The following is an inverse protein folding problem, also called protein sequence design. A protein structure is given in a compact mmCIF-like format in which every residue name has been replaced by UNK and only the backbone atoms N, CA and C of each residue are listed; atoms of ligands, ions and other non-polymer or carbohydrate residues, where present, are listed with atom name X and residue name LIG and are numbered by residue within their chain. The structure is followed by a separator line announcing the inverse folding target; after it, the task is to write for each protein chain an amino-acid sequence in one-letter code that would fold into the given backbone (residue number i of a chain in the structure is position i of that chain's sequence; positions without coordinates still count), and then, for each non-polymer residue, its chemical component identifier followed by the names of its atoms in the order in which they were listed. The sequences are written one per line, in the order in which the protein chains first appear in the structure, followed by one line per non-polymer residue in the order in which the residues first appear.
data_IF_147380498235
#
_entry.id   IF_147380498235
#
_cell.length_a   1.000
_cell.length_b   1.000
_cell.length_c   1.000
_cell.angle_alpha   90.00
_cell.angle_beta   90.00
_cell.angle_gamma   90.00
#
_symmetry.space_group_name_H-M   'P 1'
#
loop_
_entity.id
_entity.type
_entity.pdbx_description
1 polymer ?
#
# COMPACT_ATOMS: atom_id res chain seq x y z
N UNK A 1 8.09 42.80 -0.49
CA UNK A 1 7.97 41.87 1.01
C UNK A 1 7.32 40.31 0.57
N UNK A 2 8.23 39.85 0.30
CA UNK A 2 7.70 38.36 -0.47
C UNK A 2 7.70 37.98 0.98
N UNK A 3 6.65 37.05 1.51
CA UNK A 3 6.84 36.15 2.42
C UNK A 3 6.97 34.72 2.29
N UNK A 4 8.41 34.51 2.28
CA UNK A 4 9.01 33.06 2.42
C UNK A 4 7.25 31.95 2.99
N UNK A 5 6.69 31.22 2.10
CA UNK A 5 5.80 30.09 2.95
C UNK A 5 6.94 29.43 4.09
N UNK A 6 6.89 29.34 5.41
CA UNK A 6 7.62 28.36 5.98
C UNK A 6 7.17 26.36 5.54
N UNK A 7 8.74 26.15 5.18
CA UNK A 7 8.81 24.24 4.39
C UNK A 7 8.33 23.75 5.83
N UNK A 8 7.12 23.14 6.04
CA UNK A 8 6.65 22.67 7.08
C UNK A 8 6.88 20.78 6.21
N UNK A 9 8.23 21.02 6.72
CA UNK A 9 8.74 19.20 7.18
C UNK A 9 9.24 19.69 8.15
N UNK A 10 8.33 19.24 8.93
CA UNK A 10 9.19 18.49 10.47
C UNK A 10 10.31 17.46 10.13
N UNK A 11 11.56 17.63 10.34
CA UNK A 11 12.85 17.61 10.47
C UNK A 11 12.63 15.67 10.98
N UNK A 12 12.73 14.82 10.05
CA UNK A 12 12.37 13.19 10.92
C UNK A 12 13.67 12.86 11.55
N UNK A 13 13.34 13.10 12.57
CA UNK A 13 14.36 12.70 13.88
C UNK A 13 14.59 11.49 13.96
N UNK A 14 15.23 10.91 12.70
CA UNK A 14 15.39 9.35 12.57
C UNK A 14 17.51 9.21 12.50
N UNK A 15 17.54 8.52 12.75
CA UNK A 15 19.01 8.41 12.98
C UNK A 15 19.40 7.60 11.63
N UNK A 16 20.89 8.65 11.05
CA UNK A 16 21.16 7.48 9.83
C UNK A 16 22.30 7.33 10.18
N UNK A 17 23.62 6.79 9.73
CA UNK A 17 25.13 6.68 9.40
C UNK A 17 25.23 6.12 8.41
N UNK A 18 27.08 6.27 8.20
CA UNK A 18 27.43 5.39 7.06
C UNK A 18 28.24 4.49 7.28
N UNK A 19 28.18 3.60 6.59
CA UNK A 19 28.41 2.14 7.37
C UNK A 19 29.77 1.85 7.14
N UNK A 20 30.63 2.50 6.47
CA UNK A 20 32.40 2.32 6.60
C UNK A 20 33.20 3.15 7.58
N UNK A 21 32.18 3.93 8.38
CA UNK A 21 33.21 4.33 9.65
C UNK A 21 32.22 5.14 10.87
N UNK A 22 30.63 4.48 10.69
CA UNK A 22 29.90 4.95 11.83
C UNK A 22 29.81 6.07 12.13
N UNK A 23 29.86 7.17 11.41
CA UNK A 23 29.79 8.44 11.02
C UNK A 23 28.10 9.10 11.20
N UNK A 24 27.53 9.74 12.38
CA UNK A 24 26.26 10.07 11.99
C UNK A 24 25.86 11.22 10.80
N UNK A 25 24.97 10.67 9.65
CA UNK A 25 24.66 11.48 8.61
C UNK A 25 23.44 12.10 9.13
N UNK A 26 23.00 13.40 8.76
CA UNK A 26 21.49 14.02 9.26
C UNK A 26 20.67 13.15 8.18
N UNK A 27 19.62 13.21 8.40
CA UNK A 27 18.54 11.85 7.99
C UNK A 27 18.05 12.80 6.58
N UNK A 28 17.98 13.54 6.16
CA UNK A 28 17.58 14.40 5.47
C UNK A 28 18.73 14.13 4.13
N UNK A 29 20.00 14.91 4.66
CA UNK A 29 21.48 14.61 3.77
C UNK A 29 21.40 12.55 3.20
N UNK A 30 21.38 12.00 4.09
CA UNK A 30 21.11 10.66 4.00
C UNK A 30 19.85 10.15 3.10
N UNK A 31 18.59 10.73 3.33
CA UNK A 31 17.12 10.47 2.07
C UNK A 31 17.77 11.50 0.50
N UNK A 32 18.95 12.34 0.64
CA UNK A 32 19.41 12.64 -0.79
C UNK A 32 19.91 11.94 -1.61
N UNK A 33 20.70 10.89 -1.01
CA UNK A 33 21.74 10.37 -0.91
C UNK A 33 21.49 8.40 -1.74
N UNK A 34 20.64 8.21 -0.55
CA UNK A 34 19.39 6.95 -0.97
C UNK A 34 18.55 7.50 -2.19
N UNK A 35 18.10 8.86 -2.59
CA UNK A 35 17.27 9.18 -3.29
C UNK A 35 17.78 8.91 -4.93
N UNK A 36 19.53 9.49 -4.95
CA UNK A 36 20.48 9.37 -6.11
C UNK A 36 20.43 7.83 -6.12
N UNK A 37 20.81 6.76 -5.34
CA UNK A 37 20.83 5.52 -5.42
C UNK A 37 19.48 4.22 -5.58
N UNK A 38 18.54 5.29 -4.90
CA UNK A 38 17.36 4.66 -5.64
C UNK A 38 16.86 4.92 -6.66
N UNK A 39 17.23 5.91 -7.17
CA UNK A 39 16.55 6.41 -8.90
C UNK A 39 17.32 5.33 -10.05
N UNK A 40 18.84 5.15 -9.77
CA UNK A 40 19.49 3.76 -10.75
C UNK A 40 19.13 2.87 -10.24
N UNK A 41 18.72 2.11 -9.05
CA UNK A 41 17.92 0.93 -8.76
C UNK A 41 16.47 0.75 -9.73
N UNK A 42 15.73 1.90 -9.96
CA UNK A 42 14.72 1.89 -10.27
C UNK A 42 14.79 1.88 -12.13
N UNK A 43 15.93 2.87 -12.58
CA UNK A 43 16.07 2.45 -13.78
C UNK A 43 16.58 1.44 -14.41
N UNK A 44 17.65 0.56 -13.52
CA UNK A 44 17.46 -0.67 -13.57
C UNK A 44 16.72 -1.82 -14.18
N UNK A 45 15.54 -1.80 -12.65
CA UNK A 45 14.44 -2.29 -12.91
C UNK A 45 13.72 -1.97 -13.81
N UNK A 46 13.26 -0.93 -14.25
CA UNK A 46 13.15 -0.38 -15.78
C UNK A 46 13.66 -0.98 -16.98
N UNK A 47 14.67 -1.15 -16.94
CA UNK A 47 15.16 -2.43 -18.04
C UNK A 47 15.01 -3.21 -18.60
N UNK A 48 14.02 -3.93 -17.55
CA UNK A 48 12.59 -5.17 -17.74
C UNK A 48 11.50 -5.09 -17.71
N UNK A 49 10.99 -5.87 -18.88
CA UNK A 49 9.29 -5.66 -18.94
C UNK A 49 8.50 -6.32 -17.81
N UNK A 50 7.96 -6.00 -16.98
CA UNK A 50 7.05 -6.52 -16.00
C UNK A 50 7.96 -6.65 -15.00
N UNK A 51 8.96 -5.75 -14.84
CA UNK A 51 9.57 -5.89 -12.78
C UNK A 51 8.88 -4.96 -12.29
N UNK A 52 9.27 -4.82 -11.07
CA UNK A 52 8.67 -4.15 -9.81
C UNK A 52 9.33 -4.12 -8.82
N UNK A 53 9.73 -3.83 -7.82
CA UNK A 53 10.83 -3.59 -6.93
C UNK A 53 9.74 -3.30 -5.19
N UNK A 54 9.79 -4.47 -4.75
CA UNK A 54 9.16 -3.78 -3.12
C UNK A 54 9.85 -2.52 -2.37
N UNK A 55 8.89 -2.06 -1.45
CA UNK A 55 9.27 -1.02 -0.49
C UNK A 55 10.78 -1.45 -0.20
N UNK A 56 10.58 -2.78 0.67
CA UNK A 56 12.03 -3.07 1.63
C UNK A 56 13.39 -3.48 0.83
N UNK A 57 12.61 -3.87 -0.41
CA UNK A 57 14.20 -4.27 -1.50
C UNK A 57 14.77 -3.20 -2.22
N UNK A 58 13.74 -2.05 -2.32
CA UNK A 58 14.53 -0.96 -3.01
C UNK A 58 15.25 -0.18 -2.05
N UNK A 59 14.31 0.21 -0.08
CA UNK A 59 14.85 0.62 0.64
C UNK A 59 16.47 -0.29 1.13
N UNK A 60 16.39 -1.41 1.46
CA UNK A 60 17.87 -2.00 1.47
C UNK A 60 18.90 -1.88 0.19
N UNK A 61 18.32 -1.70 -1.15
CA UNK A 61 19.25 -1.60 -1.86
C UNK A 61 20.25 -0.41 -2.03
N UNK A 62 18.61 0.76 -2.06
CA UNK A 62 19.55 2.70 -1.66
C UNK A 62 20.48 2.50 -0.78
N UNK A 63 19.98 1.84 0.83
CA UNK A 63 21.20 2.05 1.81
C UNK A 63 22.01 1.08 1.31
N UNK A 64 22.20 0.33 0.61
CA UNK A 64 23.82 -0.87 0.65
C UNK A 64 24.60 -0.10 -0.66
N UNK A 65 23.81 0.64 -1.67
CA UNK A 65 24.86 1.56 -2.65
C UNK A 65 24.82 2.99 -2.02
N UNK A 66 24.29 3.61 -1.66
CA UNK A 66 24.86 4.78 -0.76
C UNK A 66 25.85 4.29 0.37
N UNK A 67 25.91 3.80 0.89
CA UNK A 67 27.05 3.09 2.05
C UNK A 67 26.23 4.17 3.42
N UNK A 68 25.03 3.76 3.30
CA UNK A 68 24.48 4.83 4.46
C UNK A 68 23.11 4.29 4.58
N UNK A 69 23.52 3.72 6.08
CA UNK A 69 22.58 2.89 7.10
C UNK A 69 21.09 3.77 8.22
N UNK A 70 20.59 2.92 8.11
CA UNK A 70 19.59 3.38 9.20
C UNK A 70 18.82 1.79 10.41
N UNK A 71 18.35 2.39 11.04
CA UNK A 71 17.47 1.19 11.84
C UNK A 71 16.11 1.86 11.94
N UNK A 72 15.92 2.82 11.58
CA UNK A 72 14.16 3.21 11.23
C UNK A 72 13.64 2.62 10.27
N UNK A 73 12.06 2.15 10.25
CA UNK A 73 11.77 1.13 9.72
C UNK A 73 11.22 1.42 8.23
N UNK A 74 11.20 1.33 7.23
CA UNK A 74 10.71 1.82 5.88
C UNK A 74 9.93 2.29 5.87
N UNK A 75 8.57 1.96 6.50
CA UNK A 75 7.14 2.39 6.21
C UNK A 75 7.51 4.50 6.42
N UNK A 76 7.81 4.19 7.37
CA UNK A 76 8.66 5.50 7.90
C UNK A 76 8.60 7.01 7.46
N UNK A 77 9.78 6.34 6.14
CA UNK A 77 10.81 6.83 5.80
C UNK A 77 10.54 6.90 3.80
N UNK A 78 9.90 5.83 3.55
CA UNK A 78 9.69 5.38 2.34
C UNK A 78 8.97 6.34 1.26
N UNK A 79 7.90 6.69 1.77
CA UNK A 79 7.25 8.13 0.85
C UNK A 79 8.04 9.38 0.85
N UNK A 80 8.97 9.91 1.83
CA UNK A 80 9.81 10.94 1.41
C UNK A 80 10.81 10.66 0.83
N UNK A 81 11.30 8.95 0.40
CA UNK A 81 12.34 9.01 -0.35
C UNK A 81 12.20 8.75 -1.62
N UNK A 82 10.89 8.43 -1.77
CA UNK A 82 9.78 8.27 -3.50
C UNK A 82 9.89 10.21 -3.78
N UNK A 83 9.13 10.58 -2.79
CA UNK A 83 9.41 12.10 -3.30
C UNK A 83 10.59 12.71 -3.52
N UNK A 84 11.88 12.70 -3.50
CA UNK A 84 12.89 12.80 -3.83
C UNK A 84 13.27 11.79 -5.36
N UNK A 85 12.37 10.94 -5.51
CA UNK A 85 13.30 10.54 -6.51
C UNK A 85 11.63 10.77 -7.86
N UNK A 86 10.80 11.27 -7.10
CA UNK A 86 10.06 12.20 -8.34
C UNK A 86 10.12 13.23 -8.52
N UNK A 87 10.44 14.12 -7.59
CA UNK A 87 11.09 15.44 -7.73
C UNK A 87 11.82 15.67 -9.18
N UNK A 88 13.20 14.66 -8.71
CA UNK A 88 13.94 14.19 -9.55
C UNK A 88 13.74 13.95 -11.05
N UNK A 89 13.03 12.87 -11.59
CA UNK A 89 11.94 12.31 -12.72
C UNK A 89 11.59 13.47 -13.34
N UNK A 90 10.97 14.49 -12.51
CA UNK A 90 9.68 15.94 -12.79
C UNK A 90 10.60 16.46 -13.70
N UNK A 91 11.89 16.68 -13.12
CA UNK A 91 12.95 17.66 -13.03
C UNK A 91 13.82 17.37 -14.36
N UNK A 92 13.89 16.28 -14.93
CA UNK A 92 14.25 15.85 -16.29
C UNK A 92 13.25 15.27 -17.09
N UNK A 93 12.24 15.33 -16.70
CA UNK A 93 10.88 14.85 -17.65
C UNK A 93 10.90 13.13 -18.29
N UNK A 94 11.15 12.74 -16.96
CA UNK A 94 11.27 11.10 -17.34
C UNK A 94 9.92 11.08 -16.66
N UNK A 95 9.47 9.59 -16.61
CA UNK A 95 8.21 8.78 -16.39
C UNK A 95 8.47 8.41 -14.98
N UNK A 96 7.37 8.37 -14.00
CA UNK A 96 7.22 8.59 -12.48
C UNK A 96 8.35 7.19 -12.34
N UNK A 97 9.39 7.03 -12.12
CA UNK A 97 10.25 5.55 -11.75
C UNK A 97 9.23 5.17 -10.28
N UNK A 98 8.61 5.83 -9.38
CA UNK A 98 8.32 5.39 -8.06
C UNK A 98 6.73 4.76 -8.83
N UNK A 99 6.41 4.49 -9.84
CA UNK A 99 5.65 3.53 -10.39
C UNK A 99 6.24 1.98 -10.51
N UNK A 100 7.17 2.00 -10.30
CA UNK A 100 7.92 0.02 -10.38
C UNK A 100 7.84 0.20 -8.67
N UNK A 101 7.47 0.89 -7.69
CA UNK A 101 7.77 0.43 -6.41
C UNK A 101 6.40 0.21 -5.94
N UNK A 102 5.97 -1.39 -5.05
CA UNK A 102 5.04 -1.41 -4.63
C UNK A 102 4.62 -2.48 -3.05
N UNK A 103 3.77 -2.06 -2.18
CA UNK A 103 3.67 -2.56 -1.11
C UNK A 103 3.83 -4.26 -1.79
N UNK A 104 3.44 -5.15 0.03
CA UNK A 104 3.52 -6.63 -0.40
C UNK A 104 3.09 -6.95 -1.48
N UNK A 105 1.61 -6.73 -1.21
CA UNK A 105 0.49 -6.67 -1.30
C UNK A 105 0.55 -6.79 -3.38
N UNK A 106 1.19 -5.92 -3.49
CA UNK A 106 1.84 -5.08 -5.51
C UNK A 106 1.06 -4.17 -5.59
N UNK A 107 0.14 -3.76 -4.41
CA UNK A 107 -0.25 -1.71 -4.63
C UNK A 107 0.56 -1.03 -4.55
N UNK A 108 0.57 -0.23 -5.42
CA UNK A 108 1.51 1.55 -4.88
C UNK A 108 0.41 2.36 -3.66
N UNK A 109 1.30 2.97 -3.22
CA UNK A 109 0.84 3.81 -2.15
C UNK A 109 1.49 4.98 -2.13
N UNK A 110 1.20 5.36 -0.84
CA UNK A 110 1.31 7.49 -1.03
C UNK A 110 2.29 7.84 -1.80
N UNK A 111 3.34 7.26 -2.17
CA UNK A 111 4.69 8.50 -2.78
C UNK A 111 4.11 7.91 -3.99
N UNK A 112 3.32 7.04 -4.72
CA UNK A 112 3.18 7.23 -5.83
C UNK A 112 1.82 8.23 -5.85
N UNK A 113 1.04 8.24 -5.45
CA UNK A 113 -0.03 9.54 -5.19
C UNK A 113 0.52 10.77 -5.40
N UNK A 114 1.87 11.25 -4.74
CA UNK A 114 2.35 11.73 -4.68
C UNK A 114 3.07 11.94 -6.18
N UNK A 115 3.42 11.54 -6.82
CA UNK A 115 4.33 11.38 -8.38
C UNK A 115 2.92 11.95 -9.10
N UNK A 116 1.41 11.98 -8.96
CA UNK A 116 0.29 11.85 -10.00
C UNK A 116 0.15 13.48 -9.78
N UNK A 117 -0.21 14.14 -8.11
CA UNK A 117 -0.04 14.84 -7.94
C UNK A 117 0.42 15.99 -8.19
N UNK A 118 2.24 15.64 -8.01
CA UNK A 118 3.30 16.44 -8.67
C UNK A 118 3.46 16.82 -10.48
N UNK A 119 2.73 15.61 -11.24
CA UNK A 119 2.17 15.95 -12.31
C UNK A 119 1.40 16.84 -12.74
N UNK A 120 0.19 17.77 -12.19
CA UNK A 120 -0.43 18.43 -11.82
C UNK A 120 -1.76 17.21 -12.91
N UNK A 121 -1.95 16.54 -12.25
CA UNK A 121 -2.91 15.32 -13.10
C UNK A 121 -3.76 14.94 -11.75
N UNK A 122 -5.26 15.00 -11.90
CA UNK A 122 -6.07 15.07 -11.33
C UNK A 122 -6.02 13.06 -10.99
N UNK A 123 -6.33 13.07 -9.41
CA UNK A 123 -5.75 11.96 -8.92
C UNK A 123 -6.58 11.02 -9.34
N UNK A 124 -6.42 9.67 -10.01
CA UNK A 124 -7.50 8.56 -10.56
C UNK A 124 -8.16 7.94 -9.47
N UNK A 125 -9.52 7.34 -9.68
CA UNK A 125 -10.49 6.42 -8.84
C UNK A 125 -9.66 5.23 -8.52
N UNK A 126 -8.43 5.01 -9.70
CA UNK A 126 -8.01 3.56 -9.12
C UNK A 126 -6.40 3.95 -9.66
N UNK A 127 -5.67 4.14 -8.67
CA UNK A 127 -4.19 4.49 -8.65
C UNK A 127 -3.02 3.63 -9.10
N UNK A 128 -3.39 1.87 -8.90
CA UNK A 128 -2.84 0.58 -9.58
C UNK A 128 -2.84 0.91 -10.89
N UNK A 129 -4.01 1.27 -11.39
CA UNK A 129 -4.36 1.05 -13.07
C UNK A 129 -3.28 2.18 -13.92
N UNK A 130 -3.50 3.02 -12.85
CA UNK A 130 -2.58 4.38 -13.30
C UNK A 130 -1.55 3.98 -13.36
N UNK A 131 -0.65 3.10 -12.48
CA UNK A 131 0.07 2.69 -11.94
C UNK A 131 0.96 1.55 -12.94
N UNK A 132 -0.13 1.02 -13.59
CA UNK A 132 0.31 -0.01 -14.59
C UNK A 132 0.80 0.98 -15.95
N UNK A 133 0.03 1.76 -16.18
CA UNK A 133 0.48 2.92 -17.01
C UNK A 133 1.56 3.31 -17.33
N UNK A 134 1.39 3.99 -16.48
CA UNK A 134 3.06 4.79 -15.90
C UNK A 134 4.18 3.70 -15.91
N UNK A 135 4.23 2.35 -15.23
CA UNK A 135 5.23 1.52 -15.08
C UNK A 135 5.65 1.08 -16.59
N UNK A 136 4.47 1.16 -17.46
CA UNK A 136 5.05 1.14 -19.04
C UNK A 136 5.57 1.76 -19.84
N UNK A 137 5.27 3.30 -19.48
CA UNK A 137 6.01 3.84 -20.24
C UNK A 137 7.43 4.10 -19.26
N UNK A 138 7.82 3.68 -18.28
CA UNK A 138 9.22 3.51 -17.80
C UNK A 138 9.79 2.59 -18.47
N UNK A 139 8.99 1.33 -18.69
CA UNK A 139 10.13 0.39 -19.27
C UNK A 139 10.35 0.46 -21.17
N UNK A 140 9.19 1.67 -21.57
CA UNK A 140 9.07 2.23 -22.78
C UNK A 140 10.70 3.11 -23.02
N UNK A 141 10.54 3.79 -21.76
CA UNK A 141 11.78 5.27 -21.65
C UNK A 141 13.33 4.61 -21.51
N UNK A 142 13.18 3.52 -20.73
CA UNK A 142 14.26 3.03 -20.41
C UNK A 142 14.87 1.86 -21.33
N UNK A 143 14.37 1.97 -22.33
CA UNK A 143 14.71 0.35 -23.87
C UNK A 143 14.23 -0.81 -23.17
N UNK A 144 13.39 -1.31 -21.79
CA UNK A 144 12.89 -2.90 -21.68
C UNK A 144 12.43 -3.10 -23.27
N UNK A 145 12.97 -4.98 -23.51
CA UNK A 145 12.70 -5.54 -24.25
C UNK A 145 10.95 -5.42 -23.99
N UNK A 146 10.19 -5.47 -25.28
CA UNK A 146 8.72 -5.37 -25.13
C UNK A 146 8.22 -6.49 -25.71
N UNK A 147 6.92 -7.80 -24.97
CA UNK A 147 7.06 -8.67 -26.67
C UNK A 147 6.01 -7.74 -27.11
N UNK A 148 5.87 -8.25 -28.41
CA UNK A 148 4.82 -7.96 -29.15
C UNK A 148 3.15 -7.70 -28.73
N UNK A 149 2.59 -6.34 -29.34
CA UNK A 149 1.25 -6.76 -28.40
C UNK A 149 1.30 -6.77 -26.80
N UNK A 150 2.26 -6.79 -26.52
CA UNK A 150 2.57 -6.37 -24.71
C UNK A 150 1.57 -5.10 -24.41
N UNK A 151 1.63 -4.80 -22.93
CA UNK A 151 0.65 -2.82 -22.69
C UNK A 151 0.84 -3.14 -21.50
N UNK A 152 0.19 -1.89 -20.74
CA UNK A 152 -0.02 -1.51 -19.02
C UNK A 152 -0.56 -3.14 -18.36
N UNK A 153 -0.27 -3.36 -17.57
CA UNK A 153 -0.37 -4.51 -16.53
C UNK A 153 -0.26 -4.01 -15.02
N UNK A 154 -1.08 -4.91 -14.39
CA UNK A 154 -1.54 -4.71 -13.45
C UNK A 154 -0.05 -5.76 -12.34
N UNK A 155 -0.11 -5.69 -11.18
CA UNK A 155 1.33 -6.87 -10.69
C UNK A 155 0.43 -7.96 -10.35
N UNK A 156 1.23 -9.27 -10.50
CA UNK A 156 1.09 -11.12 -10.48
C UNK A 156 -0.25 -10.42 -9.12
N UNK A 157 0.58 -10.35 -8.25
CA UNK A 157 -0.86 -10.62 -7.01
C UNK A 157 -1.73 -9.67 -6.74
N UNK A 158 -2.09 -8.30 -7.37
CA UNK A 158 -2.98 -7.30 -7.21
C UNK A 158 -4.23 -8.24 -8.55
N UNK A 159 -3.13 -8.41 -9.41
CA UNK A 159 -4.06 -9.03 -10.68
C UNK A 159 -4.85 -10.63 -10.48
N UNK A 160 -4.11 -11.22 -9.53
CA UNK A 160 -4.90 -11.90 -9.04
C UNK A 160 -5.92 -11.93 -7.76
N UNK A 161 -5.89 -11.13 -7.23
CA UNK A 161 -6.80 -10.55 -5.74
C UNK A 161 -7.70 -9.86 -6.26
N UNK A 162 -7.56 -9.56 -7.81
CA UNK A 162 -8.63 -8.60 -8.58
C UNK A 162 -9.77 -9.49 -9.53
N UNK A 163 -8.75 -10.46 -9.79
CA UNK A 163 -10.05 -11.77 -10.63
C UNK A 163 -10.45 -12.32 -9.42
N UNK A 164 -10.16 -12.91 -8.36
CA UNK A 164 -10.30 -13.67 -7.27
C UNK A 164 -11.86 -12.71 -6.68
N UNK A 165 -11.43 -11.43 -6.54
CA UNK A 165 -12.66 -10.67 -6.28
C UNK A 165 -13.91 -11.07 -6.49
N UNK A 166 -13.64 -10.66 -8.55
CA UNK A 166 -14.67 -10.41 -9.44
C UNK A 166 -15.27 -11.72 -9.40
N UNK A 167 -14.70 -13.43 -9.10
CA UNK A 167 -15.29 -14.52 -9.52
C UNK A 167 -16.62 -14.59 -8.04
N UNK A 168 -16.22 -14.21 -6.93
CA UNK A 168 -16.57 -14.10 -5.82
C UNK A 168 -18.15 -13.07 -6.12
N UNK A 169 -17.91 -11.87 -6.56
CA UNK A 169 -19.20 -11.08 -6.68
C UNK A 169 -20.07 -11.73 -7.58
N UNK A 170 -19.57 -12.09 -8.80
CA UNK A 170 -20.25 -13.01 -9.93
C UNK A 170 -21.33 -14.15 -9.59
N UNK A 171 -20.70 -14.91 -7.96
CA UNK A 171 -21.05 -15.89 -7.32
C UNK A 171 -21.93 -15.76 -6.76
N UNK A 172 -22.13 -14.49 -5.94
CA UNK A 172 -23.10 -14.03 -5.02
C UNK A 172 -23.68 -13.32 -5.06
N UNK A 173 -24.22 -12.61 -6.78
CA UNK A 173 -25.04 -12.03 -7.20
C UNK A 173 -26.72 -12.72 -7.11
N UNK A 174 -27.45 -12.66 -6.43
CA UNK A 174 -29.23 -13.21 -6.47
C UNK A 174 -29.65 -13.07 -7.53
N UNK A 175 -30.08 -14.05 -8.58
CA UNK A 175 -30.52 -14.04 -9.69
C UNK A 175 -31.86 -13.42 -9.36
N UNK A 176 -32.46 -12.18 -9.93
CA UNK A 176 -33.02 -11.44 -9.89
C UNK A 176 -34.31 -12.51 -10.69
N UNK A 177 -35.28 -13.11 -10.09
CA UNK A 177 -36.59 -13.37 -10.75
C UNK A 177 -37.01 -12.13 -11.12
N UNK A 178 -37.38 -11.76 -12.21
CA UNK A 178 -38.93 -11.48 -12.71
C UNK A 178 -40.17 -11.67 -12.24
N UNK A 179 -40.42 -11.17 -11.18
CA UNK A 179 -41.69 -11.96 -10.44
C UNK A 179 -42.67 -10.32 -11.11
N UNK A 180 -43.45 -10.29 -11.67
CA UNK A 180 -43.92 -8.92 -11.96
C UNK A 180 -45.56 -9.75 -11.16
N UNK A 181 -45.09 -8.52 -10.15
CA UNK A 181 -46.26 -9.03 -9.06
C UNK A 181 -47.30 -8.24 -9.04
N UNK A 182 -48.99 -9.29 -9.95
CA UNK A 182 -49.93 -8.64 -9.76
C UNK A 182 -50.08 -8.41 -8.46
N UNK A 183 -50.67 -7.06 -7.66
CA UNK A 183 -51.10 -6.36 -6.68
C UNK A 183 -52.47 -7.26 -6.81
N UNK A 184 -52.86 -8.30 -6.15
CA UNK A 184 -54.19 -8.60 -4.82
C UNK A 184 -54.43 -8.00 -3.28
N UNK A 185 -55.21 -7.09 -3.28
CA UNK A 185 -55.15 -6.66 -1.35
C UNK A 185 -56.26 -8.04 -1.18
N UNK A 186 -56.06 -8.14 0.16
CA UNK A 186 -57.05 -8.41 1.32
C UNK A 186 -56.60 -8.15 2.81
N UNK A 187 -57.69 -7.96 3.66
CA UNK A 187 -57.59 -7.52 4.35
C UNK A 187 -57.59 -8.45 6.13
N UNK A 188 -57.07 -7.60 7.21
CA UNK A 188 -57.24 -8.06 8.50
C UNK A 188 -57.57 -9.72 9.06
N UNK A 189 -56.95 -9.18 10.09
CA UNK A 189 -57.27 -10.26 11.67
C UNK A 189 -55.88 -10.29 12.63
N UNK A 190 -55.86 -9.97 13.38
CA UNK A 190 -54.63 -10.01 14.83
C UNK A 190 -55.16 -11.80 15.12
N UNK A 191 -53.85 -11.76 16.15
CA UNK A 191 -54.22 -12.38 17.08
C UNK A 191 -53.55 -12.05 18.43
N UNK A 192 -54.00 -12.01 19.38
CA UNK A 192 -53.72 -11.42 20.81
C UNK A 192 -52.50 -12.43 21.70
N UNK A 193 -51.57 -11.67 22.42
CA UNK A 193 -51.71 -12.28 23.92
C UNK A 193 -51.28 -13.99 24.26
N UNK A 194 -49.61 -13.66 24.94
CA UNK A 194 -49.12 -13.93 26.15
C UNK A 194 -49.30 -15.45 26.58
N UNK A 195 -48.34 -15.66 27.32
CA UNK A 195 -47.57 -16.58 28.53
C UNK A 195 -47.10 -17.99 27.77
N UNK A 196 -46.69 -18.63 28.41
CA UNK A 196 -45.10 -18.24 29.32
C UNK A 196 -44.42 -19.59 29.94
N UNK A 197 -43.67 -19.62 30.46
CA UNK A 197 -43.16 -20.60 31.49
C UNK A 197 -41.30 -20.02 31.78
N UNK A 198 -40.91 -20.35 33.32
CA UNK A 198 -39.51 -20.60 33.72
C UNK A 198 -39.18 -21.36 34.17
N UNK A 199 -37.61 -21.55 33.94
CA UNK A 199 -36.71 -22.82 34.89
C UNK A 199 -35.15 -23.06 33.90
N UNK A 200 -34.56 -22.89 34.78
CA UNK A 200 -33.98 -22.37 36.26
C UNK A 200 -32.15 -22.28 36.07
N UNK A 201 -31.39 -21.74 37.08
CA UNK A 201 -29.85 -21.65 36.91
C UNK A 201 -29.13 -22.47 36.86
N UNK A 202 -27.73 -22.74 36.68
CA UNK A 202 -27.05 -23.33 37.30
C UNK A 202 -25.36 -22.92 37.14
N UNK A 203 -24.96 -22.33 38.30
CA UNK A 203 -23.35 -22.41 38.91
C UNK A 203 -22.21 -21.62 37.90
N UNK A 204 -21.96 -20.34 38.63
CA UNK A 204 -20.31 -20.11 38.28
C UNK A 204 -19.03 -21.38 38.52
N UNK A 205 -17.61 -21.05 37.45
CA UNK A 205 -16.67 -21.72 37.68
C UNK A 205 -15.74 -20.70 37.67
N UNK A 206 -14.32 -20.42 38.67
CA UNK A 206 -13.67 -19.78 38.95
C UNK A 206 -12.31 -20.37 37.76
N UNK A 207 -11.47 -18.63 37.35
CA UNK A 207 -10.58 -18.99 36.34
C UNK A 207 -9.45 -19.93 36.39
N UNK A 208 -9.07 -20.37 35.38
CA UNK A 208 -8.04 -20.87 34.86
C UNK A 208 -6.67 -19.90 34.31
N UNK A 209 -5.80 -20.23 35.02
CA UNK A 209 -4.50 -19.48 34.90
C UNK A 209 -3.56 -19.21 33.06
N UNK A 210 -3.96 -18.08 32.94
CA UNK A 210 -3.42 -17.70 31.57
C UNK A 210 -2.45 -18.45 31.05
N UNK A 211 -1.94 -19.07 29.88
CA UNK A 211 -1.15 -19.50 29.52
C UNK A 211 -1.00 -18.69 27.96
N UNK A 212 0.40 -18.49 27.92
CA UNK A 212 1.07 -16.86 27.44
C UNK A 212 0.31 -17.64 25.96
N UNK A 213 -0.63 -16.73 25.78
CA UNK A 213 -1.16 -16.43 24.18
C UNK A 213 -0.45 -15.83 23.57
N UNK A 214 0.31 -16.77 22.44
CA UNK A 214 1.11 -16.69 21.61
C UNK A 214 0.65 -15.24 20.68
N UNK A 215 1.28 -14.48 20.65
CA UNK A 215 0.67 -12.66 20.36
C UNK A 215 0.61 -12.82 18.81
N UNK A 216 -0.44 -12.69 18.41
CA UNK A 216 -0.86 -12.92 17.02
C UNK A 216 -0.32 -11.24 16.33
N UNK A 217 0.43 -11.95 15.19
CA UNK A 217 1.15 -10.88 14.07
C UNK A 217 0.35 -10.06 13.66
N UNK A 218 0.74 -8.91 12.94
CA UNK A 218 -0.25 -8.01 11.63
C UNK A 218 0.44 -8.84 11.07
N UNK A 219 -0.56 -9.47 9.79
CA UNK A 219 -0.38 -9.69 8.73
C UNK A 219 0.51 -8.81 7.51
N UNK A 220 -0.09 -7.43 7.59
CA UNK A 220 1.46 -6.08 6.58
C UNK A 220 2.14 -5.54 7.24
N UNK A 221 2.21 -4.96 8.35
CA UNK A 221 3.63 -4.98 9.01
C UNK A 221 4.40 -5.40 10.24
N UNK A 222 3.97 -6.60 10.46
CA UNK A 222 4.29 -7.50 11.71
C UNK A 222 4.25 -7.33 13.11
N UNK A 223 3.80 -5.92 13.12
CA UNK A 223 3.71 -5.45 14.99
C UNK A 223 2.64 -6.43 15.77
N UNK A 224 3.15 -6.63 16.54
CA UNK A 224 2.13 -7.89 17.44
C UNK A 224 1.01 -6.95 17.99
N UNK A 225 -0.30 -7.86 17.64
CA UNK A 225 -1.61 -7.28 17.62
C UNK A 225 -1.87 -6.78 19.19
N UNK A 226 -2.48 -6.42 19.33
CA UNK A 226 -3.98 -5.86 20.39
C UNK A 226 -4.56 -6.89 20.87
N UNK A 227 -5.42 -7.16 21.79
CA UNK A 227 -6.25 -8.56 21.79
C UNK A 227 -7.85 -8.10 21.13
N UNK A 228 -8.05 -7.07 20.54
CA UNK A 228 -8.97 -6.25 19.53
C UNK A 228 -8.61 -7.02 18.07
N UNK A 229 -7.48 -7.71 17.88
CA UNK A 229 -7.23 -8.16 16.43
C UNK A 229 -7.28 -7.02 15.49
N UNK A 230 -7.13 -5.75 15.88
CA UNK A 230 -7.17 -4.10 14.79
C UNK A 230 -5.74 -3.91 14.59
N UNK A 231 -5.05 -3.83 13.85
CA UNK A 231 -3.91 -3.34 13.74
C UNK A 231 -4.02 -1.54 13.79
N UNK A 232 -3.52 -0.97 14.60
CA UNK A 232 -3.34 0.58 14.98
C UNK A 232 -2.68 0.86 13.88
N UNK A 233 -2.07 0.82 13.14
CA UNK A 233 -0.94 1.29 12.59
C UNK A 233 -0.95 0.96 10.43
N UNK A 234 -2.27 0.18 10.03
CA UNK A 234 -2.76 -0.28 9.24
C UNK A 234 -4.18 -0.76 8.82
#
# INVERSE_FOLDING_TARGET
MSEAVPALEDPIDLEAWRTANELSVPFDEALDQWADAAYAVLVETAGRYGAYISFAELAARAQAEAGIATRAPVRTWIAALQRRVTDRCQAAGEPPLVALTVAHDQTVGDGYAYAVAAAGLPVPADLDEHAAAARFACYLHYGATIPAGAGPQLTPKLAEARRAAQAKAVKARPAKKASGRVVKARTTAAPRASAGAAAKPAKASAPAKPEPRQAKLCPNCFTELAATGICGYC
#
